data_IF_820032888948
#
_entry.id   IF_820032888948
#
_cell.length_a   1.000
_cell.length_b   1.000
_cell.length_c   1.000
_cell.angle_alpha   90.00
_cell.angle_beta   90.00
_cell.angle_gamma   90.00
#
_symmetry.space_group_name_H-M   'P 1'
#
loop_
_entity.id
_entity.type
_entity.pdbx_description
1 polymer ?
#
# COMPACT_ATOMS: atom_id res chain seq x y z
N UNK A 1 19.05 -33.89 16.83
CA UNK A 1 20.02 -32.75 16.84
C UNK A 1 21.00 -31.91 17.85
N UNK A 2 20.85 -32.19 18.70
CA UNK A 2 21.85 -31.54 19.78
C UNK A 2 22.98 -32.87 19.99
N UNK A 3 22.80 -33.70 20.35
CA UNK A 3 23.73 -34.60 20.29
C UNK A 3 24.82 -35.43 19.39
N UNK A 4 24.47 -34.49 17.86
CA UNK A 4 25.35 -34.69 16.57
C UNK A 4 25.09 -33.60 16.00
N UNK A 5 26.04 -31.93 16.66
CA UNK A 5 25.91 -30.83 15.85
C UNK A 5 26.45 -30.80 15.08
N UNK A 6 27.43 -31.79 14.87
CA UNK A 6 28.56 -31.76 13.69
C UNK A 6 28.06 -32.36 12.06
N UNK A 7 27.14 -33.41 12.40
CA UNK A 7 26.65 -34.18 11.43
C UNK A 7 25.71 -33.37 10.65
N UNK A 8 25.94 -32.91 9.20
CA UNK A 8 24.99 -32.41 8.65
C UNK A 8 24.36 -32.71 8.29
N UNK A 9 23.59 -34.08 7.79
CA UNK A 9 22.33 -35.16 7.20
C UNK A 9 21.49 -34.62 8.50
N UNK A 10 21.93 -35.36 9.96
CA UNK A 10 20.97 -35.14 10.66
C UNK A 10 20.28 -33.50 11.45
N UNK A 11 21.03 -32.40 10.59
CA UNK A 11 20.51 -31.00 10.64
C UNK A 11 19.82 -30.80 10.04
N UNK A 12 20.09 -31.11 9.06
CA UNK A 12 19.36 -30.59 7.55
C UNK A 12 18.59 -31.62 7.60
N UNK A 13 17.79 -32.89 8.10
CA UNK A 13 16.65 -33.32 8.41
C UNK A 13 15.63 -32.90 9.17
N UNK A 14 16.80 -32.90 10.37
CA UNK A 14 15.61 -32.62 12.00
C UNK A 14 15.06 -30.93 11.60
N UNK A 15 16.21 -30.27 11.02
CA UNK A 15 15.74 -28.87 10.90
C UNK A 15 14.35 -28.97 9.58
N UNK A 16 14.35 -30.01 8.66
CA UNK A 16 12.99 -30.52 7.90
C UNK A 16 12.01 -30.23 8.51
N UNK A 17 12.34 -31.50 9.39
CA UNK A 17 11.33 -31.83 10.42
C UNK A 17 10.87 -31.10 10.69
N UNK A 18 11.42 -30.01 11.90
CA UNK A 18 10.50 -29.24 12.51
C UNK A 18 10.03 -28.35 12.12
N UNK A 19 10.75 -27.78 10.69
CA UNK A 19 9.88 -26.94 9.76
C UNK A 19 8.41 -27.67 9.32
N UNK A 20 8.08 -28.65 9.01
CA UNK A 20 7.18 -29.26 8.48
C UNK A 20 5.96 -28.86 9.59
N UNK A 21 6.19 -29.07 11.24
CA UNK A 21 5.30 -29.50 11.98
C UNK A 21 5.05 -27.90 12.30
N UNK A 22 5.83 -26.80 12.12
CA UNK A 22 5.21 -25.70 12.66
C UNK A 22 4.61 -24.64 12.24
N UNK A 23 4.04 -24.70 10.87
CA UNK A 23 3.38 -23.65 10.50
C UNK A 23 1.62 -24.06 11.15
N UNK A 24 1.13 -22.55 11.24
CA UNK A 24 -0.35 -22.87 11.29
C UNK A 24 -0.80 -23.51 12.68
N UNK A 25 0.35 -23.76 13.64
CA UNK A 25 -0.18 -24.58 14.94
C UNK A 25 0.65 -23.75 16.06
N UNK A 26 -0.20 -22.93 16.77
CA UNK A 26 0.42 -22.07 17.93
C UNK A 26 1.22 -22.99 19.16
N UNK A 27 0.55 -24.38 19.31
CA UNK A 27 0.81 -25.36 19.94
C UNK A 27 2.40 -26.34 20.05
N UNK A 28 2.14 -26.66 18.83
CA UNK A 28 3.19 -26.47 18.07
C UNK A 28 4.61 -25.69 18.29
N UNK A 29 4.70 -24.90 17.77
CA UNK A 29 5.23 -23.42 17.59
C UNK A 29 5.86 -23.16 19.24
N UNK A 30 5.24 -23.16 20.08
CA UNK A 30 5.37 -22.90 21.57
C UNK A 30 5.96 -23.97 22.45
N UNK A 31 5.50 -25.33 21.84
CA UNK A 31 6.35 -26.44 22.40
C UNK A 31 7.66 -26.67 21.95
N UNK A 32 8.13 -26.40 20.90
CA UNK A 32 9.82 -26.35 20.25
C UNK A 32 9.99 -25.03 20.51
N UNK A 33 9.62 -24.31 20.90
CA UNK A 33 10.34 -22.99 21.34
C UNK A 33 10.75 -23.56 23.19
N UNK A 34 9.83 -23.76 23.80
CA UNK A 34 10.22 -24.16 25.28
C UNK A 34 11.33 -25.26 25.20
N UNK A 35 11.00 -26.76 24.24
CA UNK A 35 12.43 -27.15 24.07
C UNK A 35 13.88 -26.38 23.31
N UNK A 36 13.95 -25.59 23.23
CA UNK A 36 14.96 -24.60 22.56
C UNK A 36 15.16 -25.27 21.30
N UNK A 37 14.42 -25.61 20.60
CA UNK A 37 14.14 -26.03 18.99
C UNK A 37 14.68 -24.47 18.14
N UNK A 38 14.54 -23.76 18.33
CA UNK A 38 15.03 -22.25 18.09
C UNK A 38 16.34 -22.25 17.76
N UNK A 39 17.04 -22.25 18.74
CA UNK A 39 18.12 -22.03 19.48
C UNK A 39 19.08 -23.29 18.84
N UNK A 40 18.45 -24.55 18.54
CA UNK A 40 19.26 -25.48 17.92
C UNK A 40 19.44 -24.95 16.43
N UNK A 41 18.23 -24.85 15.43
CA UNK A 41 18.46 -24.65 14.88
C UNK A 41 18.88 -23.59 14.22
N UNK A 42 19.09 -22.60 14.98
CA UNK A 42 20.41 -21.07 14.87
C UNK A 42 21.71 -21.58 14.83
N UNK A 43 22.05 -22.13 15.98
CA UNK A 43 23.31 -23.07 15.98
C UNK A 43 23.56 -23.67 14.78
N UNK A 44 23.23 -24.66 14.09
CA UNK A 44 22.82 -25.56 13.12
C UNK A 44 23.15 -24.96 11.75
N UNK A 45 22.53 -23.68 11.33
CA UNK A 45 23.04 -22.79 10.51
C UNK A 45 23.97 -21.95 10.38
N UNK A 46 24.31 -21.43 12.02
CA UNK A 46 25.85 -20.88 12.08
C UNK A 46 26.88 -21.73 11.80
N UNK A 47 26.66 -23.15 12.12
CA UNK A 47 27.46 -24.67 12.30
C UNK A 47 27.77 -24.65 10.54
N UNK A 48 27.18 -24.66 10.14
CA UNK A 48 26.76 -25.18 8.57
C UNK A 48 26.57 -23.92 7.28
N UNK A 49 27.43 -22.93 7.37
CA UNK A 49 26.97 -21.83 6.67
C UNK A 49 27.31 -21.82 5.11
N UNK A 50 28.07 -22.51 4.26
CA UNK A 50 28.10 -23.00 3.13
C UNK A 50 27.39 -24.37 2.47
N UNK A 51 26.27 -24.64 3.57
CA UNK A 51 25.39 -25.86 2.93
C UNK A 51 23.75 -25.29 2.62
N UNK A 52 23.83 -24.98 1.30
CA UNK A 52 22.32 -24.35 1.04
C UNK A 52 21.14 -25.52 1.61
N UNK A 53 21.25 -26.68 1.70
CA UNK A 53 20.36 -27.35 2.34
C UNK A 53 19.87 -26.60 3.61
N UNK A 54 21.07 -26.66 4.35
CA UNK A 54 20.96 -26.41 5.95
C UNK A 54 20.05 -25.29 6.33
N UNK A 55 20.71 -24.34 4.93
CA UNK A 55 20.27 -22.74 5.03
C UNK A 55 18.90 -22.72 4.70
N UNK A 56 18.60 -23.35 3.31
CA UNK A 56 16.81 -23.28 2.80
C UNK A 56 16.13 -23.55 4.08
N UNK A 57 16.08 -24.71 4.39
CA UNK A 57 15.50 -25.54 5.86
C UNK A 57 15.35 -24.51 6.80
N UNK A 58 16.86 -24.02 7.29
CA UNK A 58 16.55 -22.96 8.34
C UNK A 58 15.89 -22.17 8.14
N UNK A 59 15.86 -21.09 7.29
CA UNK A 59 14.68 -20.10 7.07
C UNK A 59 13.79 -20.21 6.66
N UNK A 60 13.39 -21.47 6.09
CA UNK A 60 11.77 -21.98 6.45
C UNK A 60 11.57 -22.24 7.76
N UNK A 61 11.93 -23.05 8.49
CA UNK A 61 11.79 -23.26 9.92
C UNK A 61 11.50 -21.62 10.72
N UNK A 62 12.49 -20.99 10.85
CA UNK A 62 12.24 -19.57 11.52
C UNK A 62 11.02 -19.04 11.14
N UNK A 63 10.61 -18.65 9.64
CA UNK A 63 10.01 -18.23 9.51
C UNK A 63 8.17 -18.98 10.09
N UNK A 64 8.12 -19.70 9.60
CA UNK A 64 7.21 -20.77 10.03
C UNK A 64 6.61 -20.59 12.06
N UNK A 65 7.84 -20.87 12.25
CA UNK A 65 7.84 -20.64 14.19
C UNK A 65 7.56 -19.37 14.51
N UNK A 66 7.99 -18.36 13.89
CA UNK A 66 7.71 -16.34 14.04
C UNK A 66 6.16 -15.90 13.80
N UNK A 67 5.62 -16.93 12.38
CA UNK A 67 4.79 -16.41 11.70
C UNK A 67 3.31 -16.15 12.82
N UNK A 68 3.13 -15.03 13.18
CA UNK A 68 2.15 -14.45 14.25
C UNK A 68 2.48 -14.92 15.40
N UNK A 69 3.74 -14.69 16.00
CA UNK A 69 3.74 -15.03 17.35
C UNK A 69 5.25 -14.37 17.77
N UNK A 70 4.77 -13.85 18.53
CA UNK A 70 5.64 -12.60 18.82
C UNK A 70 6.79 -13.01 19.99
N UNK A 71 6.39 -13.94 20.46
CA UNK A 71 7.64 -14.73 21.76
C UNK A 71 8.76 -15.13 20.58
N UNK A 72 8.13 -15.92 19.45
CA UNK A 72 9.09 -16.49 18.89
C UNK A 72 10.52 -15.71 18.29
N UNK A 73 9.07 -14.94 17.62
CA UNK A 73 9.61 -13.58 16.74
C UNK A 73 11.32 -12.79 17.58
N UNK A 74 10.60 -12.33 19.04
CA UNK A 74 11.44 -11.86 20.50
C UNK A 74 13.01 -12.88 20.11
N UNK A 75 12.54 -14.13 20.53
CA UNK A 75 13.61 -15.19 20.79
C UNK A 75 14.60 -14.94 19.42
N UNK A 76 14.55 -15.63 18.23
CA UNK A 76 14.83 -15.20 16.83
C UNK A 76 15.90 -14.32 16.84
N UNK A 77 15.10 -12.85 17.39
CA UNK A 77 15.72 -11.73 17.20
C UNK A 77 16.90 -11.48 17.99
N UNK A 78 16.85 -11.98 19.49
CA UNK A 78 17.83 -12.24 20.67
C UNK A 78 19.00 -12.95 20.14
N UNK A 79 18.64 -14.07 19.23
CA UNK A 79 19.89 -15.34 18.70
C UNK A 79 19.96 -15.05 17.31
N UNK A 80 20.05 -13.83 17.08
CA UNK A 80 20.81 -13.01 15.94
C UNK A 80 20.32 -13.26 14.59
N UNK A 81 19.01 -14.59 14.60
CA UNK A 81 18.52 -14.88 13.46
C UNK A 81 18.12 -14.17 11.70
N UNK A 82 18.01 -12.79 12.23
CA UNK A 82 17.82 -11.89 11.38
C UNK A 82 19.27 -11.45 10.66
N UNK A 83 20.03 -11.09 11.29
CA UNK A 83 21.49 -11.35 10.84
C UNK A 83 21.87 -12.44 9.68
N UNK A 84 21.71 -13.89 10.65
CA UNK A 84 22.16 -14.79 10.27
C UNK A 84 21.19 -15.22 8.88
N UNK A 85 20.16 -14.80 8.65
CA UNK A 85 19.27 -14.98 7.73
C UNK A 85 19.90 -13.80 6.49
N UNK A 86 19.89 -12.61 6.66
CA UNK A 86 20.82 -11.47 5.36
C UNK A 86 22.52 -12.24 5.32
N UNK A 87 22.79 -12.53 6.01
CA UNK A 87 24.28 -13.52 5.57
C UNK A 87 23.69 -14.30 4.49
N UNK A 88 23.61 -15.40 4.92
CA UNK A 88 23.14 -16.24 4.38
C UNK A 88 21.98 -15.99 3.26
N UNK A 89 21.56 -15.08 2.81
CA UNK A 89 20.85 -14.97 1.56
C UNK A 89 22.19 -14.18 0.36
N UNK A 90 22.63 -13.35 1.42
CA UNK A 90 24.15 -13.03 0.43
C UNK A 90 24.93 -13.93 0.32
N UNK A 91 25.51 -14.81 1.06
CA UNK A 91 26.13 -16.01 0.67
C UNK A 91 25.42 -16.99 -0.46
N UNK A 92 24.62 -17.11 -0.48
CA UNK A 92 23.17 -17.63 -2.07
C UNK A 92 22.65 -16.73 -2.76
N UNK A 93 23.34 -15.93 -3.51
CA UNK A 93 22.64 -15.16 -4.59
C UNK A 93 21.73 -15.98 -5.28
N UNK A 94 22.18 -17.13 -5.72
CA UNK A 94 22.06 -17.75 -7.08
C UNK A 94 20.66 -18.95 -6.87
N UNK A 95 20.74 -19.17 -5.43
CA UNK A 95 19.98 -20.26 -5.04
C UNK A 95 18.58 -19.71 -4.23
N UNK A 96 17.97 -19.83 -5.18
CA UNK A 96 16.60 -19.56 -5.44
C UNK A 96 15.40 -19.93 -4.40
N UNK A 97 15.71 -21.26 -4.11
CA UNK A 97 14.97 -21.96 -2.59
C UNK A 97 15.86 -21.32 -1.18
N UNK A 98 16.81 -20.92 -1.34
CA UNK A 98 17.38 -19.72 -0.08
C UNK A 98 16.92 -18.42 -0.17
N UNK A 99 16.96 -18.12 -1.24
CA UNK A 99 15.77 -16.43 -1.47
C UNK A 99 14.71 -16.46 -1.33
N UNK A 100 13.71 -17.21 -1.54
CA UNK A 100 12.40 -17.57 -1.29
C UNK A 100 12.39 -18.03 -0.19
N UNK A 101 12.99 -18.50 0.58
CA UNK A 101 12.49 -18.85 2.30
C UNK A 101 13.41 -17.77 3.12
N UNK A 102 14.46 -16.88 2.79
CA UNK A 102 14.77 -15.87 3.47
C UNK A 102 13.98 -14.62 2.98
N UNK A 103 13.56 -14.60 2.09
CA UNK A 103 12.50 -13.20 2.01
C UNK A 103 11.07 -13.91 2.41
N UNK A 104 10.56 -15.13 2.97
CA UNK A 104 9.63 -15.32 3.54
C UNK A 104 9.84 -15.23 5.05
N UNK A 105 10.46 -15.53 5.41
CA UNK A 105 11.59 -15.05 7.24
C UNK A 105 11.08 -13.44 6.68
N UNK A 106 12.29 -12.76 6.78
CA UNK A 106 11.89 -11.50 6.67
C UNK A 106 10.40 -10.51 6.60
N UNK A 107 9.42 -11.08 5.39
CA UNK A 107 8.14 -10.77 5.45
C UNK A 107 7.49 -11.22 7.45
N UNK A 108 7.59 -12.24 7.47
CA UNK A 108 6.99 -12.87 8.58
C UNK A 108 7.80 -12.09 10.16
N UNK A 109 8.65 -12.13 10.11
CA UNK A 109 9.83 -11.44 11.35
C UNK A 109 9.47 -9.86 11.53
N UNK A 110 8.93 -8.95 10.03
CA UNK A 110 8.92 -7.84 10.07
C UNK A 110 7.31 -7.90 10.75
N UNK A 111 6.47 -8.57 10.73
CA UNK A 111 4.87 -8.57 10.66
C UNK A 111 4.70 -7.95 12.03
N UNK A 112 3.95 -6.75 12.35
CA UNK A 112 3.84 -5.96 13.28
C UNK A 112 4.95 -6.04 14.20
N UNK A 113 6.16 -5.72 13.53
CA UNK A 113 6.90 -5.58 15.12
C UNK A 113 8.05 -4.76 14.28
N UNK A 114 8.02 -3.52 15.47
CA UNK A 114 8.69 -2.28 14.68
C UNK A 114 9.95 -2.72 15.24
N UNK A 115 10.55 -3.08 16.11
CA UNK A 115 12.13 -3.66 16.49
C UNK A 115 12.38 -4.45 15.70
N UNK A 116 11.95 -5.41 15.25
CA UNK A 116 12.56 -5.84 13.82
C UNK A 116 12.68 -5.64 12.52
N UNK A 117 11.65 -4.88 12.31
CA UNK A 117 11.56 -3.81 11.41
C UNK A 117 12.80 -2.95 10.73
N UNK A 118 13.04 -1.97 12.14
CA UNK A 118 14.22 -1.38 11.95
C UNK A 118 15.98 -1.85 12.21
N UNK A 119 15.79 -3.42 12.88
CA UNK A 119 16.98 -4.00 13.12
C UNK A 119 16.70 -4.63 11.40
N UNK A 120 15.82 -5.21 10.90
CA UNK A 120 16.05 -5.00 9.24
C UNK A 120 16.84 -4.24 8.34
N UNK A 121 16.28 -2.67 8.68
CA UNK A 121 16.92 -1.66 7.67
C UNK A 121 18.57 -1.60 8.20
N UNK A 122 18.70 -1.86 9.58
CA UNK A 122 20.37 -1.78 10.19
C UNK A 122 21.11 -2.79 9.42
N UNK A 123 20.48 -3.90 9.86
CA UNK A 123 21.16 -4.95 8.75
C UNK A 123 21.30 -4.76 7.28
N UNK A 124 21.06 -3.41 6.49
CA UNK A 124 20.80 -3.68 5.40
C UNK A 124 19.84 -4.68 4.74
N UNK A 125 18.73 -4.90 5.16
CA UNK A 125 17.56 -6.04 4.79
C UNK A 125 16.93 -5.49 3.86
N UNK A 126 16.94 -4.23 3.85
CA UNK A 126 16.21 -3.79 2.76
C UNK A 126 16.76 -3.52 1.25
N UNK A 127 17.67 -3.07 1.62
CA UNK A 127 18.54 -3.23 0.22
C UNK A 127 18.98 -4.43 -0.57
N UNK A 128 18.80 -5.93 0.67
CA UNK A 128 19.01 -7.25 0.18
C UNK A 128 17.93 -7.84 -0.46
N UNK A 129 16.37 -6.71 0.12
CA UNK A 129 15.12 -7.11 -0.54
C UNK A 129 14.85 -6.90 -1.98
N UNK A 130 15.53 -5.61 -2.09
CA UNK A 130 15.56 -4.75 -3.48
C UNK A 130 16.49 -5.29 -4.16
N UNK A 131 17.12 -6.04 -3.99
CA UNK A 131 18.44 -6.53 -4.55
C UNK A 131 17.51 -7.86 -5.27
N UNK A 132 17.14 -8.62 -4.15
CA UNK A 132 16.86 -9.80 -4.56
C UNK A 132 15.65 -9.79 -5.53
N UNK A 133 14.36 -8.87 -5.57
CA UNK A 133 13.55 -8.65 -6.85
C UNK A 133 13.67 -7.87 -7.85
N UNK A 134 15.32 -7.92 -8.04
CA UNK A 134 15.88 -7.39 -9.53
C UNK A 134 16.52 -8.50 -9.68
N UNK A 135 16.84 -9.23 -9.13
CA UNK A 135 17.77 -10.41 -9.57
C UNK A 135 16.86 -11.49 -10.03
N UNK A 136 15.73 -11.63 -9.34
CA UNK A 136 14.09 -12.81 -9.94
C UNK A 136 13.16 -11.75 -9.99
N UNK A 137 13.10 -11.50 -11.19
CA UNK A 137 11.92 -10.30 -11.95
C UNK A 137 10.99 -11.06 -12.18
N UNK A 138 11.01 -12.42 -13.09
CA UNK A 138 9.61 -13.47 -12.79
C UNK A 138 9.18 -14.41 -11.87
N UNK A 139 9.90 -13.88 -10.74
CA UNK A 139 9.74 -15.66 -9.50
C UNK A 139 8.40 -14.72 -9.01
N UNK A 140 7.27 -15.40 -9.18
CA UNK A 140 5.87 -14.97 -8.50
C UNK A 140 6.13 -14.69 -6.91
N UNK A 141 6.96 -15.90 -6.10
CA UNK A 141 6.86 -15.69 -4.68
C UNK A 141 8.19 -14.53 -4.47
N UNK A 142 9.02 -14.39 -4.55
CA UNK A 142 9.73 -13.70 -4.41
C UNK A 142 9.20 -12.18 -4.43
N UNK A 143 8.62 -12.42 -5.49
CA UNK A 143 7.97 -10.67 -6.22
C UNK A 143 7.11 -10.48 -5.21
N UNK A 144 6.02 -11.17 -4.84
CA UNK A 144 4.76 -10.85 -4.10
C UNK A 144 5.11 -10.60 -2.44
N UNK A 145 5.66 -11.59 -2.28
CA UNK A 145 6.74 -11.62 -0.78
C UNK A 145 7.16 -10.47 -0.39
N UNK A 146 8.21 -10.18 -1.57
CA UNK A 146 9.17 -9.26 -1.25
C UNK A 146 8.66 -7.78 -1.28
N UNK A 147 7.50 -7.77 -2.03
CA UNK A 147 6.72 -6.73 -2.18
C UNK A 147 6.04 -6.51 -1.15
N UNK A 148 5.26 -7.14 -0.58
CA UNK A 148 4.66 -7.56 1.06
C UNK A 148 5.72 -6.94 1.97
N UNK A 149 6.79 -7.32 2.14
CA UNK A 149 7.95 -7.32 3.38
C UNK A 149 8.47 -5.83 3.08
N UNK A 150 8.76 -4.89 1.76
CA UNK A 150 9.07 -3.92 1.79
C UNK A 150 8.07 -2.51 1.93
N UNK A 151 6.47 -3.08 1.88
CA UNK A 151 5.45 -2.63 2.85
C UNK A 151 5.27 -2.67 3.83
N UNK A 152 5.44 -3.66 4.49
CA UNK A 152 5.34 -3.48 6.16
C UNK A 152 6.44 -3.43 7.07
N UNK A 153 7.77 -3.69 6.12
CA UNK A 153 8.83 -2.48 7.12
C UNK A 153 8.82 -1.09 6.38
N UNK A 154 8.08 -0.33 6.02
CA UNK A 154 8.26 1.05 5.63
C UNK A 154 6.86 1.71 6.29
N UNK A 155 5.89 0.83 6.30
CA UNK A 155 4.62 1.25 7.08
C UNK A 155 4.52 2.00 7.89
N UNK A 156 4.02 3.41 8.21
CA UNK A 156 3.90 4.29 9.01
C UNK A 156 5.94 4.02 9.67
N UNK A 157 6.92 4.22 8.94
CA UNK A 157 8.23 4.30 9.45
C UNK A 157 8.76 5.26 8.37
N UNK A 158 9.20 6.36 9.04
CA UNK A 158 9.73 7.43 8.07
C UNK A 158 11.26 7.63 8.04
N UNK A 159 12.11 6.53 8.98
CA UNK A 159 13.26 5.88 8.88
C UNK A 159 13.61 4.94 7.58
N UNK A 160 12.82 4.29 7.68
CA UNK A 160 12.50 2.62 6.58
C UNK A 160 12.10 3.44 5.34
N UNK A 161 11.23 4.50 5.25
CA UNK A 161 10.62 4.95 4.33
C UNK A 161 12.02 6.39 3.11
N UNK A 162 12.62 6.41 4.47
CA UNK A 162 13.98 7.26 3.46
C UNK A 162 14.80 6.53 3.28
N UNK A 163 14.96 5.00 3.71
CA UNK A 163 16.28 4.48 3.19
C UNK A 163 15.40 3.76 2.04
N UNK A 164 14.16 3.37 1.87
CA UNK A 164 13.92 2.75 0.75
C UNK A 164 14.01 3.73 -0.30
N UNK A 165 13.67 5.11 -0.61
CA UNK A 165 13.76 6.03 -1.45
C UNK A 165 15.37 6.55 -1.68
N UNK A 166 15.88 6.53 -0.89
CA UNK A 166 17.59 6.48 -0.90
C UNK A 166 18.34 5.30 -1.65
N UNK A 167 17.42 4.25 -1.27
CA UNK A 167 18.23 2.62 -2.47
C UNK A 167 17.25 2.65 -3.94
N UNK A 168 16.55 3.95 -4.10
CA UNK A 168 15.71 3.52 -5.49
C UNK A 168 14.53 2.60 -5.14
N UNK A 169 13.80 2.18 -4.12
CA UNK A 169 13.15 0.82 -3.77
C UNK A 169 12.04 1.35 -4.59
N UNK A 170 11.38 2.57 -4.88
CA UNK A 170 10.08 3.29 -5.53
C UNK A 170 9.92 2.99 -7.13
N UNK A 171 11.49 2.85 -7.34
CA UNK A 171 11.62 1.79 -9.00
C UNK A 171 11.22 0.86 -9.25
N UNK A 172 11.82 0.17 -8.44
CA UNK A 172 12.03 -0.87 -8.27
C UNK A 172 10.28 -1.74 -7.83
N UNK A 173 9.63 -1.39 -6.94
CA UNK A 173 8.17 -1.65 -6.93
C UNK A 173 7.58 -1.11 -7.93
N UNK A 174 7.72 -0.15 -8.59
CA UNK A 174 6.87 0.85 -9.88
C UNK A 174 7.10 -0.19 -11.46
N UNK A 175 8.04 -0.57 -11.27
CA UNK A 175 8.48 -1.33 -12.05
C UNK A 175 7.89 -3.15 -12.23
N UNK A 176 7.78 -3.67 -10.93
CA UNK A 176 7.20 -4.92 -10.35
C UNK A 176 5.93 -4.35 -10.66
N UNK A 177 5.18 -3.96 -9.90
CA UNK A 177 3.89 -3.23 -10.20
C UNK A 177 3.21 -3.57 -11.84
N UNK A 178 4.08 -2.95 -12.70
CA UNK A 178 3.98 -3.13 -13.88
C UNK A 178 4.19 -4.10 -14.74
N UNK A 179 5.24 -4.95 -14.35
CA UNK A 179 5.82 -6.56 -14.72
C UNK A 179 4.39 -7.31 -14.22
N UNK A 180 3.83 -7.43 -13.12
CA UNK A 180 2.77 -8.32 -12.37
C UNK A 180 1.14 -7.33 -12.62
N UNK A 181 1.00 -6.76 -13.52
CA UNK A 181 0.00 -5.42 -13.70
C UNK A 181 -1.28 -6.86 -13.70
N UNK A 182 -1.35 -7.79 -13.21
CA UNK A 182 -2.94 -8.09 -13.09
C UNK A 182 -2.34 -9.53 -11.69
N UNK A 183 -1.79 -9.20 -10.66
CA UNK A 183 -1.55 -9.54 -9.46
C UNK A 183 -2.05 -8.76 -8.67
N UNK A 184 -3.39 -8.51 -7.57
CA UNK A 184 -3.93 -8.03 -7.00
C UNK A 184 -2.77 -7.56 -5.63
N UNK A 185 -2.38 -8.70 -5.09
CA UNK A 185 -1.26 -8.38 -4.26
C UNK A 185 -0.33 -7.66 -4.25
N UNK A 186 0.23 -7.83 -5.42
CA UNK A 186 1.56 -7.06 -5.70
C UNK A 186 0.82 -5.49 -6.10
N UNK A 187 -0.22 -5.56 -6.84
CA UNK A 187 -1.13 -3.71 -6.60
C UNK A 187 -1.17 -3.24 -5.47
N UNK A 188 -1.82 -3.81 -4.67
CA UNK A 188 -2.16 -3.61 -2.96
C UNK A 188 -0.63 -3.32 -2.60
N UNK A 189 -0.16 -3.47 -2.22
CA UNK A 189 1.27 -3.69 -1.70
C UNK A 189 2.01 -2.88 -2.11
N UNK A 190 1.81 -2.50 -3.41
CA UNK A 190 3.07 -1.48 -4.55
C UNK A 190 1.79 -0.43 -4.27
N UNK A 191 0.89 -0.06 -4.50
CA UNK A 191 0.18 1.30 -4.26
C UNK A 191 0.22 1.57 -2.31
N UNK A 192 -0.06 0.85 -1.57
CA UNK A 192 0.10 1.01 -0.41
C UNK A 192 1.97 1.84 -0.23
N UNK A 193 2.70 1.15 -0.17
CA UNK A 193 4.20 1.79 -0.32
C UNK A 193 4.36 2.63 -1.16
N UNK A 194 3.68 3.23 -2.44
CA UNK A 194 3.96 4.37 -2.87
C UNK A 194 3.24 5.56 -2.10
N UNK A 195 1.49 5.82 -1.29
CA UNK A 195 1.08 6.58 -0.75
C UNK A 195 2.19 6.51 0.78
N UNK A 196 2.45 5.03 1.08
CA UNK A 196 3.79 5.46 2.38
C UNK A 196 4.91 6.12 1.76
N UNK A 197 4.89 6.87 1.24
CA UNK A 197 6.23 7.78 0.37
C UNK A 197 5.95 8.50 -0.70
N UNK A 198 4.68 9.72 -0.03
CA UNK A 198 4.77 10.52 -1.11
C UNK A 198 5.50 11.77 -1.55
N UNK A 199 6.65 12.21 -0.86
CA UNK A 199 7.68 12.59 -1.34
C UNK A 199 8.09 12.51 -3.03
N UNK A 200 8.48 11.25 -3.18
CA UNK A 200 8.57 11.03 -4.27
C UNK A 200 8.16 11.09 -5.65
N UNK A 201 6.86 11.43 -5.80
CA UNK A 201 5.68 11.77 -6.96
C UNK A 201 6.09 12.39 -8.17
N UNK A 202 7.03 13.34 -7.76
CA UNK A 202 7.49 14.16 -9.20
C UNK A 202 8.67 13.41 -10.26
N UNK A 203 9.32 12.25 -9.82
CA UNK A 203 11.11 11.69 -10.16
C UNK A 203 10.03 10.45 -11.71
N UNK A 204 8.46 9.70 -10.97
CA UNK A 204 8.65 8.55 -11.59
C UNK A 204 7.37 7.99 -11.72
N UNK A 205 6.33 8.79 -12.22
CA UNK A 205 5.23 8.58 -12.94
C UNK A 205 4.54 7.52 -11.90
N UNK A 206 4.38 8.10 -10.96
CA UNK A 206 3.49 7.26 -9.67
C UNK A 206 1.92 7.65 -10.03
N UNK A 207 1.33 8.78 -10.29
CA UNK A 207 -0.22 8.82 -10.74
C UNK A 207 -0.21 7.80 -11.51
N UNK A 208 0.65 7.58 -12.65
CA UNK A 208 0.03 7.45 -13.97
C UNK A 208 0.02 5.41 -13.48
N UNK A 209 1.35 5.33 -12.55
CA UNK A 209 1.34 3.66 -11.84
C UNK A 209 0.17 3.09 -11.31
N UNK A 210 -0.22 4.27 -9.64
CA UNK A 210 -1.82 4.04 -9.77
C UNK A 210 -3.20 4.22 -10.20
N UNK A 211 -2.94 5.08 -11.36
CA UNK A 211 -3.90 5.13 -11.75
C UNK A 211 -4.78 3.53 -12.80
N UNK A 212 -3.11 3.58 -13.26
CA UNK A 212 -3.13 1.71 -14.06
C UNK A 212 -3.29 0.71 -12.77
N UNK A 213 -3.06 0.69 -11.99
CA UNK A 213 -3.44 -0.33 -10.81
C UNK A 213 -5.40 -0.03 -10.72
N UNK A 214 -5.56 1.14 -10.06
CA UNK A 214 -6.80 1.22 -10.33
C UNK A 214 -8.03 0.85 -10.89
N UNK A 215 -7.15 0.96 -12.47
CA UNK A 215 -8.31 0.51 -13.56
C UNK A 215 -8.31 -1.04 -13.99
N UNK A 216 -6.94 -1.52 -13.73
CA UNK A 216 -7.15 -2.76 -13.65
C UNK A 216 -7.25 -3.88 -12.70
N UNK A 217 -7.68 -3.16 -11.50
CA UNK A 217 -8.77 -3.44 -10.60
C UNK A 217 -9.77 -2.82 -9.99
N UNK A 218 -10.87 -2.45 -10.81
CA UNK A 218 -12.06 -1.63 -10.00
C UNK A 218 -12.88 -2.59 -9.07
N UNK A 219 -12.69 -3.34 -8.64
CA UNK A 219 -13.02 -4.46 -7.75
C UNK A 219 -12.34 -4.95 -6.72
N UNK A 220 -11.12 -4.29 -5.99
CA UNK A 220 -10.08 -4.49 -5.22
C UNK A 220 -10.43 -3.60 -4.53
N UNK A 221 -11.06 -3.42 -3.38
CA UNK A 221 -10.87 -2.49 -2.25
C UNK A 221 -9.93 -2.11 -1.99
N UNK A 222 -9.03 -2.90 -1.91
CA UNK A 222 -7.43 -2.27 -1.27
C UNK A 222 -6.58 -1.22 -1.90
N UNK A 223 -6.54 -1.78 -3.69
CA UNK A 223 -6.18 -1.19 -4.73
C UNK A 223 -6.79 0.50 -4.53
N UNK A 224 -8.17 0.45 -4.30
CA UNK A 224 -8.98 1.69 -4.22
C UNK A 224 -8.75 2.86 -3.01
N UNK A 225 -8.22 1.63 -1.91
CA UNK A 225 -8.08 2.78 -0.52
C UNK A 225 -6.79 2.86 -1.04
N UNK A 226 -6.02 2.69 -1.45
CA UNK A 226 -4.47 3.37 -1.61
C UNK A 226 -4.65 3.98 -2.33
N UNK A 227 -5.44 4.00 -3.48
CA UNK A 227 -5.57 4.87 -4.68
C UNK A 227 -5.99 6.68 -4.05
N UNK A 228 -7.20 6.01 -3.39
CA UNK A 228 -8.05 7.19 -2.98
C UNK A 228 -7.10 7.97 -1.93
N UNK A 229 -5.92 7.40 -0.77
CA UNK A 229 -5.21 8.00 0.40
C UNK A 229 -4.19 8.29 -0.35
N UNK A 230 -4.05 7.94 -1.98
CA UNK A 230 -2.90 8.91 -2.43
C UNK A 230 -3.01 9.85 -2.64
N UNK A 231 -4.43 10.12 -3.57
CA UNK A 231 -5.01 11.21 -4.25
C UNK A 231 -5.04 12.54 -3.10
N UNK A 232 -5.57 11.65 -1.82
CA UNK A 232 -5.96 12.63 -0.78
C UNK A 232 -5.07 13.13 -0.26
N UNK A 233 -3.53 13.14 -0.38
CA UNK A 233 -2.24 13.13 -0.46
C UNK A 233 -2.03 13.75 -1.30
N UNK A 234 -2.13 13.63 -2.32
CA UNK A 234 -1.14 14.39 -3.46
C UNK A 234 -0.83 16.27 -3.19
N UNK A 235 0.73 16.81 -3.36
CA UNK A 235 0.58 18.23 -3.23
C UNK A 235 0.09 18.75 -4.61
N UNK A 236 -1.06 18.82 -4.52
CA UNK A 236 -1.72 19.83 -5.46
C UNK A 236 -1.32 21.46 -5.65
N UNK A 237 -0.75 22.24 -4.78
CA UNK A 237 0.17 23.06 -5.16
C UNK A 237 1.25 23.04 -5.89
N UNK A 238 1.47 21.71 -6.54
CA UNK A 238 2.08 21.75 -8.04
C UNK A 238 1.32 22.00 -8.93
N UNK A 239 1.78 22.01 -10.28
CA UNK A 239 0.79 22.43 -11.31
C UNK A 239 0.96 21.25 -12.45
N UNK A 240 2.10 20.36 -12.41
CA UNK A 240 2.27 19.60 -13.05
C UNK A 240 1.36 18.39 -12.37
N UNK A 241 1.48 18.35 -11.30
CA UNK A 241 0.63 17.59 -10.66
C UNK A 241 -1.17 17.69 -11.11
N UNK A 242 -1.31 18.73 -11.27
CA UNK A 242 -2.69 19.25 -11.18
C UNK A 242 -3.07 19.16 -12.87
N UNK A 243 -1.69 19.20 -13.93
CA UNK A 243 -2.32 19.01 -15.11
C UNK A 243 -2.42 17.14 -15.15
N UNK A 244 -1.32 16.33 -14.60
CA UNK A 244 -1.66 15.41 -14.70
C UNK A 244 -2.77 14.53 -14.52
N UNK A 245 -3.35 15.06 -12.87
CA UNK A 245 -4.60 14.63 -12.34
C UNK A 245 -5.89 14.82 -13.33
N UNK A 246 -5.87 15.98 -14.32
CA UNK A 246 -6.99 16.74 -15.04
C UNK A 246 -6.76 15.54 -16.03
N UNK A 247 -5.41 15.58 -16.94
CA UNK A 247 -5.56 14.84 -17.96
C UNK A 247 -6.14 12.99 -18.18
N UNK A 248 -5.05 13.10 -17.07
CA UNK A 248 -5.31 11.03 -16.22
C UNK A 248 -7.01 10.83 -16.11
N UNK A 249 -8.03 11.64 -16.03
CA UNK A 249 -9.28 11.58 -15.63
C UNK A 249 -9.68 10.86 -14.19
N UNK A 250 -8.75 11.45 -13.12
CA UNK A 250 -8.71 10.85 -11.79
C UNK A 250 -10.00 11.21 -11.32
N UNK A 251 -10.48 12.31 -10.94
CA UNK A 251 -12.08 12.62 -10.42
C UNK A 251 -12.95 11.72 -11.10
N UNK A 252 -12.94 10.70 -12.45
CA UNK A 252 -13.74 9.72 -12.87
C UNK A 252 -13.52 8.50 -12.35
N UNK A 253 -12.11 8.32 -11.96
CA UNK A 253 -11.48 7.10 -11.16
C UNK A 253 -12.20 7.11 -9.61
N UNK A 254 -12.06 8.04 -9.13
CA UNK A 254 -12.44 8.40 -7.85
C UNK A 254 -13.51 8.66 -7.47
N UNK A 255 -14.83 8.97 -8.59
CA UNK A 255 -16.11 8.72 -8.16
C UNK A 255 -16.34 6.99 -8.26
N UNK A 256 -15.68 6.47 -9.54
CA UNK A 256 -16.51 5.25 -9.61
C UNK A 256 -15.94 4.35 -8.34
N UNK A 257 -14.66 4.65 -7.52
CA UNK A 257 -14.46 3.91 -6.82
C UNK A 257 -15.04 4.38 -5.41
N UNK A 258 -16.05 5.60 -5.21
CA UNK A 258 -16.89 6.01 -3.87
C UNK A 258 -18.19 4.96 -4.28
N UNK A 259 -18.56 5.01 -5.75
CA UNK A 259 -19.75 4.80 -5.82
C UNK A 259 -19.80 3.10 -5.81
N UNK A 260 -18.57 2.42 -6.01
CA UNK A 260 -18.59 0.61 -6.01
C UNK A 260 -18.12 0.12 -4.55
N UNK A 261 -18.09 1.30 -3.61
CA UNK A 261 -17.37 0.84 -2.28
C UNK A 261 -18.04 1.56 -1.34
N UNK A 262 -19.12 1.93 -0.77
CA UNK A 262 -20.24 2.92 -0.47
C UNK A 262 -19.94 1.99 0.94
N UNK A 263 -19.79 1.50 1.44
CA UNK A 263 -19.42 0.80 2.84
C UNK A 263 -18.48 0.68 3.36
N UNK A 264 -17.38 1.47 2.50
CA UNK A 264 -15.41 1.57 2.58
C UNK A 264 -15.49 3.24 3.47
N UNK A 265 -15.64 2.79 4.95
CA UNK A 265 -15.15 4.77 5.46
C UNK A 265 -13.64 5.00 5.17
N UNK A 266 -12.63 4.20 4.91
CA UNK A 266 -11.31 4.71 4.51
C UNK A 266 -11.77 5.29 2.95
N UNK A 267 -12.20 4.17 1.79
CA UNK A 267 -12.41 5.01 0.72
C UNK A 267 -13.07 6.35 0.40
N UNK A 268 -14.37 5.95 1.31
CA UNK A 268 -15.31 7.43 1.15
C UNK A 268 -14.79 8.34 1.65
N UNK A 269 -14.21 8.61 3.01
CA UNK A 269 -13.56 9.96 3.31
C UNK A 269 -12.43 10.27 2.63
N UNK A 270 -11.06 9.21 2.06
CA UNK A 270 -10.11 9.39 1.26
C UNK A 270 -10.32 9.87 -0.30
N UNK A 271 -11.27 9.71 -0.53
CA UNK A 271 -12.07 9.74 -2.16
C UNK A 271 -12.77 11.44 -1.52
N UNK A 272 -13.47 11.44 -0.91
CA UNK A 272 -13.83 12.97 -0.62
C UNK A 272 -13.39 14.12 0.08
N UNK A 273 -12.47 13.83 0.32
CA UNK A 273 -10.70 14.75 0.83
C UNK A 273 -10.23 15.04 -0.80
N UNK A 274 -9.77 14.53 -1.65
CA UNK A 274 -9.74 14.00 -2.92
C UNK A 274 -10.36 15.58 -3.99
N UNK A 275 -11.91 15.61 -3.72
CA UNK A 275 -12.79 15.76 -4.32
C UNK A 275 -12.92 16.76 -3.68
N UNK A 276 -13.00 17.56 -2.67
CA UNK A 276 -12.93 18.67 -2.14
C UNK A 276 -11.70 19.61 -2.37
N UNK A 277 -10.48 19.41 -2.18
CA UNK A 277 -9.20 19.87 -2.87
C UNK A 277 -9.49 19.95 -3.93
N UNK A 278 -9.43 19.17 -4.85
CA UNK A 278 -9.25 19.40 -6.49
C UNK A 278 -10.74 20.42 -6.94
N UNK A 279 -11.43 20.34 -6.30
CA UNK A 279 -13.12 21.45 -7.04
C UNK A 279 -12.31 22.70 -6.32
N UNK A 280 -11.43 22.77 -5.02
CA UNK A 280 -11.10 24.51 -4.75
C UNK A 280 -10.25 25.13 -5.95
N UNK A 281 -9.94 24.49 -7.01
CA UNK A 281 -8.51 24.61 -8.08
C UNK A 281 -9.22 25.47 -9.08
N UNK A 282 -10.28 24.88 -9.30
CA UNK A 282 -10.97 25.63 -10.93
C UNK A 282 -12.53 25.47 -10.95
N UNK A 283 -13.12 26.12 -11.76
CA UNK A 283 -14.87 26.11 -11.76
C UNK A 283 -14.87 25.08 -12.71
N UNK A 284 -14.31 24.90 -13.49
CA UNK A 284 -13.62 23.20 -14.61
C UNK A 284 -13.89 21.57 -13.85
N UNK A 285 -13.51 21.75 -12.50
CA UNK A 285 -13.28 20.88 -11.57
C UNK A 285 -14.68 20.59 -11.16
N UNK A 286 -15.27 21.85 -10.21
CA UNK A 286 -16.64 21.77 -10.11
C UNK A 286 -18.04 20.94 -10.65
N UNK A 287 -17.51 21.80 -12.34
CA UNK A 287 -19.02 21.48 -13.30
C UNK A 287 -18.29 19.86 -13.07
N UNK A 288 -17.30 19.02 -13.53
CA UNK A 288 -16.55 18.15 -14.14
C UNK A 288 -17.24 17.06 -12.46
N UNK A 289 -17.29 17.78 -11.31
CA UNK A 289 -17.58 16.64 -10.57
C UNK A 289 -18.90 16.59 -10.22
N UNK A 290 -19.81 17.84 -10.66
CA UNK A 290 -21.27 17.32 -10.48
C UNK A 290 -21.71 16.85 -11.91
N UNK A 291 -21.77 16.89 -12.81
CA UNK A 291 -21.41 16.22 -13.93
C UNK A 291 -21.69 14.16 -14.19
N UNK A 292 -20.19 14.26 -13.18
CA UNK A 292 -20.16 12.72 -13.20
C UNK A 292 -21.06 12.46 -11.76
N UNK A 293 -22.32 12.99 -11.28
CA UNK A 293 -22.71 12.91 -10.14
C UNK A 293 -22.23 12.64 -8.64
N UNK A 294 -21.25 13.32 -8.52
CA UNK A 294 -20.27 13.42 -7.71
C UNK A 294 -20.93 13.85 -6.44
N UNK A 295 -22.22 14.81 -6.42
CA UNK A 295 -22.66 15.59 -5.38
C UNK A 295 -23.83 14.48 -4.90
N UNK A 296 -24.39 13.95 -5.07
CA UNK A 296 -25.26 12.71 -5.25
C UNK A 296 -24.72 11.67 -3.78
N UNK A 297 -23.37 11.03 -4.75
CA UNK A 297 -22.82 10.57 -3.96
C UNK A 297 -22.26 10.61 -3.14
N UNK A 298 -21.78 12.07 -2.50
CA UNK A 298 -21.51 12.58 -1.49
C UNK A 298 -22.54 12.64 -0.44
N UNK A 299 -23.89 12.92 -1.12
CA UNK A 299 -25.10 12.75 -0.26
C UNK A 299 -25.54 10.99 0.23
N UNK A 300 -25.54 10.29 -0.38
CA UNK A 300 -25.04 8.85 -0.58
C UNK A 300 -24.07 8.37 1.10
N UNK A 301 -22.68 9.36 1.13
CA UNK A 301 -21.39 8.68 2.11
C UNK A 301 -22.38 9.63 3.15
N UNK A 302 -23.15 10.56 3.41
CA UNK A 302 -23.26 11.17 4.47
C UNK A 302 -24.59 10.56 4.94
N UNK A 303 -25.45 9.89 4.29
CA UNK A 303 -26.52 8.89 4.53
C UNK A 303 -25.92 7.78 5.16
N UNK A 304 -25.24 6.93 4.74
CA UNK A 304 -24.38 5.88 4.85
C UNK A 304 -22.94 6.01 6.32
N UNK A 305 -23.08 6.85 6.47
CA UNK A 305 -22.18 6.89 7.91
C UNK A 305 -22.40 8.55 8.82
N UNK A 306 -23.81 7.98 9.32
CA UNK A 306 -24.40 9.45 10.31
C UNK A 306 -23.97 9.56 11.35
N UNK A 307 -23.15 8.40 12.13
CA UNK A 307 -22.21 8.68 13.02
C UNK A 307 -20.62 8.70 12.86
N UNK A 308 -20.07 9.03 12.00
CA UNK A 308 -18.90 9.23 11.53
C UNK A 308 -18.62 10.76 11.58
N UNK A 309 -17.94 11.48 12.35
CA UNK A 309 -17.64 12.52 12.30
C UNK A 309 -17.08 13.84 11.66
N UNK A 310 -15.69 12.63 11.02
CA UNK A 310 -14.49 12.90 10.04
C UNK A 310 -15.00 12.79 8.78
N UNK A 311 -15.91 12.06 8.24
CA UNK A 311 -17.00 11.41 7.23
C UNK A 311 -17.52 13.11 6.87
N UNK A 312 -18.50 13.37 7.88
CA UNK A 312 -19.61 14.30 7.94
C UNK A 312 -19.39 15.19 7.77
N UNK A 313 -17.92 15.86 8.33
CA UNK A 313 -16.94 16.78 8.43
C UNK A 313 -16.35 17.09 7.03
N UNK A 314 -16.01 16.05 6.34
CA UNK A 314 -15.13 16.13 4.98
C UNK A 314 -16.06 16.07 3.61
N UNK A 315 -17.39 15.63 4.36
CA UNK A 315 -18.54 15.18 3.13
C UNK A 315 -18.89 16.63 3.20
N UNK A 316 -19.47 17.69 4.45
CA UNK A 316 -20.17 18.87 4.24
C UNK A 316 -19.56 19.69 3.16
N UNK A 317 -18.37 20.19 4.03
CA UNK A 317 -16.75 20.49 3.47
C UNK A 317 -16.66 20.42 1.70
N UNK A 318 -16.62 19.25 1.19
CA UNK A 318 -16.93 18.93 0.00
C UNK A 318 -17.89 19.52 -0.62
N UNK A 319 -19.11 19.28 -0.18
CA UNK A 319 -20.24 20.27 -0.61
C UNK A 319 -20.17 21.49 -0.73
N UNK A 320 -19.74 22.12 -0.02
CA UNK A 320 -19.40 23.39 0.36
C UNK A 320 -18.90 23.93 -0.93
N UNK A 321 -18.06 23.17 -1.09
CA UNK A 321 -16.78 23.99 -2.06
C UNK A 321 -17.39 23.63 -3.53
N UNK A 322 -17.98 22.25 -3.96
CA UNK A 322 -18.29 22.33 -5.27
C UNK A 322 -19.83 23.12 -5.37
N UNK A 323 -20.57 23.68 -4.52
CA UNK A 323 -21.95 24.07 -4.76
C UNK A 323 -21.58 25.64 -4.19
N UNK A 324 -20.73 26.13 -3.47
CA UNK A 324 -20.13 27.34 -3.48
C UNK A 324 -20.59 28.13 -4.37
N UNK A 325 -20.12 28.24 -5.71
CA UNK A 325 -20.67 28.79 -6.75
C UNK A 325 -21.88 28.56 -8.06
N UNK A 326 -22.49 27.04 -7.27
CA UNK A 326 -23.36 26.37 -8.24
C UNK A 326 -24.84 27.81 -7.90
N UNK A 327 -24.54 27.85 -6.34
CA UNK A 327 -25.60 29.18 -6.14
C UNK A 327 -24.76 30.44 -6.81
N UNK A 328 -24.06 31.12 -7.24
CA UNK A 328 -24.06 32.03 -7.90
C UNK A 328 -24.17 32.21 -9.06
N UNK A 329 -24.53 31.00 -9.87
CA UNK A 329 -24.83 30.62 -11.12
C UNK A 329 -26.67 30.60 -10.99
N UNK A 330 -26.93 29.90 -10.25
CA UNK A 330 -28.16 30.52 -9.82
C UNK A 330 -28.93 31.76 -9.56
N UNK A 331 -28.16 31.99 -8.87
CA UNK A 331 -28.56 34.01 -8.56
C UNK A 331 -28.28 34.23 -9.68
N UNK A 332 -26.92 34.27 -10.97
CA UNK A 332 -26.80 35.23 -11.87
C UNK A 332 -28.02 34.91 -12.99
N UNK A 333 -27.96 33.14 -13.07
CA UNK A 333 -29.46 32.64 -14.01
C UNK A 333 -30.75 33.19 -13.43
N UNK A 334 -31.20 33.36 -12.52
CA UNK A 334 -32.47 34.26 -11.49
C UNK A 334 -31.94 35.90 -12.16
N UNK A 335 -31.29 36.85 -12.05
CA UNK A 335 -30.98 37.61 -11.92
C UNK A 335 -31.36 37.95 -13.70
N UNK A 336 -30.67 37.01 -14.48
CA UNK A 336 -30.65 37.07 -15.90
C UNK A 336 -32.24 36.97 -16.48
N UNK A 337 -32.64 35.77 -15.88
CA UNK A 337 -34.28 35.32 -15.77
C UNK A 337 -34.99 37.13 -15.42
N UNK A 338 -34.74 37.30 -14.78
CA UNK A 338 -35.64 38.51 -14.00
C UNK A 338 -35.21 39.75 -14.81
N UNK A 339 -33.95 39.98 -15.38
CA UNK A 339 -33.92 40.98 -16.21
C UNK A 339 -34.34 40.90 -17.74
N UNK A 340 -34.73 39.63 -18.35
CA UNK A 340 -35.44 39.04 -19.49
C UNK A 340 -36.96 39.56 -19.14
N UNK A 341 -37.13 38.50 -17.82
CA UNK A 341 -39.15 38.99 -17.61
C UNK A 341 -39.18 40.44 -17.65
N UNK A 342 -38.33 41.04 -17.10
CA UNK A 342 -38.65 42.88 -16.90
C UNK A 342 -38.57 43.52 -18.39
N UNK A 343 -37.94 43.21 -19.41
CA UNK A 343 -37.38 43.80 -20.33
C UNK A 343 -38.65 43.17 -20.96
N UNK A 344 -39.16 41.91 -21.31
CA UNK A 344 -40.48 41.36 -21.77
C UNK A 344 -41.79 42.23 -21.62
N UNK A 345 -41.60 42.84 -20.21
CA UNK A 345 -43.02 43.59 -19.30
C UNK A 345 -42.67 45.04 -20.39
N UNK A 346 -41.90 45.67 -20.34
CA UNK A 346 -41.18 46.63 -21.04
C UNK A 346 -42.44 46.82 -22.55
N UNK A 347 -41.55 46.16 -22.85
CA UNK A 347 -41.95 45.66 -24.79
C UNK A 347 -43.83 45.75 -24.61
N UNK A 348 -43.77 44.85 -23.91
CA UNK A 348 -45.63 44.91 -23.96
C UNK A 348 -46.54 45.73 -23.47
N UNK A 349 -45.85 46.71 -22.93
CA UNK A 349 -46.93 47.57 -22.38
C UNK A 349 -46.41 48.96 -22.90
N UNK A 350 -45.08 49.37 -23.90
CA UNK A 350 -44.74 50.71 -24.68
C UNK A 350 -45.16 50.41 -26.35
N UNK A 351 -46.68 49.92 -26.78
CA UNK A 351 -47.49 49.76 -28.10
C UNK A 351 -48.82 49.95 -27.68
N UNK A 352 -49.29 50.95 -26.98
CA UNK A 352 -50.77 51.50 -27.04
C UNK A 352 -50.45 52.55 -26.36
N UNK A 353 -50.29 53.75 -27.30
CA UNK A 353 -50.53 55.08 -27.33
C UNK A 353 -49.89 55.56 -28.90
N UNK A 354 -50.70 55.49 -29.88
CA UNK A 354 -50.60 56.50 -31.00
C UNK A 354 -52.01 55.93 -31.63
#
# INVERSE_FOLDING_TARGET
>A
MNNFPNIELIQVYGCAGLSSISPNNQENQNEIRKLNGIEIVIKAMNNFPNKGPMQANGCLFISNICHNNNENQNQITRLNGIEIVIKTMNNFPDNIIVQRNGILFLLDISLYNRGNQNQIRELKGIQLIIKTLNNYPNDRFINSNGCTCLYNIISDNRENQNEIIRLNGIKTVTKLMDTFSNNEIIQINGCGLLTSCPFFIEKLNVIEVIIKAMNNFPNSEGVNMNGCKFFANIPLDNKENQYKISDLNVIEIIIRSLNHFPNSDSIQRNGIIFLQFFSAISEENQNKISDLKGIEIILKTIANFPNDKLILGDACNALYRITFKNQNKFKNNQITNKKRREFKFKFKFGKKNN
#
